data_IF_524815396733
#
_entry.id   IF_524815396733
#
_cell.length_a   1.000
_cell.length_b   1.000
_cell.length_c   1.000
_cell.angle_alpha   90.00
_cell.angle_beta   90.00
_cell.angle_gamma   90.00
#
_symmetry.space_group_name_H-M   'P 1'
#
loop_
_entity.id
_entity.type
_entity.pdbx_description
1 polymer ?
#
# COMPACT_ATOMS: atom_id res chain seq x y z
N UNK A 1 -8.67 10.98 26.50
CA UNK A 1 -7.44 10.34 27.36
C UNK A 1 -7.41 9.71 28.50
N UNK A 2 -7.00 8.36 28.43
CA UNK A 2 -7.79 7.74 29.98
C UNK A 2 -6.36 7.15 30.40
N UNK A 3 -4.68 7.34 29.22
CA UNK A 3 -3.63 6.84 30.23
C UNK A 3 -2.79 7.65 30.68
N UNK A 4 -2.02 6.85 31.71
CA UNK A 4 -1.13 7.43 32.82
C UNK A 4 0.26 8.17 31.86
N UNK A 5 0.40 8.04 30.93
CA UNK A 5 1.22 8.55 29.98
C UNK A 5 1.36 10.35 30.19
N UNK A 6 2.42 10.90 30.12
CA UNK A 6 2.49 12.17 29.87
C UNK A 6 2.11 12.84 28.56
N UNK A 7 1.22 13.58 28.07
CA UNK A 7 0.68 13.75 26.83
C UNK A 7 0.85 15.23 26.80
N UNK A 8 1.11 16.45 26.35
CA UNK A 8 0.80 17.73 25.73
C UNK A 8 -0.85 17.55 25.70
N UNK A 9 -0.67 19.14 26.32
CA UNK A 9 -2.46 19.43 25.59
C UNK A 9 -2.03 20.21 23.76
N UNK A 10 -3.29 19.60 23.53
CA UNK A 10 -3.64 20.50 21.98
C UNK A 10 -3.13 22.09 22.59
N UNK A 11 -3.54 22.74 23.16
CA UNK A 11 -3.37 24.03 23.23
C UNK A 11 -1.87 24.45 23.51
N UNK A 12 -1.09 23.76 23.81
CA UNK A 12 0.45 23.97 24.48
C UNK A 12 1.07 24.02 22.91
N UNK A 13 0.49 22.35 22.11
CA UNK A 13 1.32 21.90 21.32
C UNK A 13 1.46 22.82 19.88
N UNK A 14 0.12 23.47 19.99
CA UNK A 14 -0.18 24.56 18.73
C UNK A 14 0.18 26.06 19.43
N UNK A 15 1.37 26.06 20.36
CA UNK A 15 1.52 27.39 20.92
C UNK A 15 2.63 27.76 20.10
N UNK A 16 3.17 28.67 19.23
CA UNK A 16 4.63 29.73 18.39
C UNK A 16 5.42 29.45 19.05
N UNK A 17 6.36 28.97 18.58
CA UNK A 17 7.49 29.01 20.01
C UNK A 17 7.97 30.64 20.23
N UNK A 18 7.98 31.17 19.08
CA UNK A 18 8.30 32.79 19.74
C UNK A 18 7.24 33.34 20.56
N UNK A 19 6.56 32.72 21.28
CA UNK A 19 5.59 33.43 22.20
C UNK A 19 6.26 33.09 23.26
N UNK A 20 6.72 31.81 23.61
CA UNK A 20 7.38 31.25 24.54
C UNK A 20 8.62 32.26 24.77
N UNK A 21 9.08 32.32 23.82
CA UNK A 21 10.91 32.84 23.83
C UNK A 21 11.92 31.61 24.27
N UNK A 22 13.34 31.84 24.29
CA UNK A 22 13.88 30.61 24.59
C UNK A 22 13.99 30.18 25.42
N UNK A 23 13.89 30.80 26.39
CA UNK A 23 13.23 30.35 28.15
C UNK A 23 12.51 29.40 28.09
N UNK A 24 10.97 30.20 27.87
CA UNK A 24 9.85 29.76 28.05
C UNK A 24 9.84 28.15 27.33
N UNK A 25 10.24 28.50 26.23
CA UNK A 25 10.52 27.26 25.38
C UNK A 25 11.00 25.93 25.93
N UNK A 26 12.18 26.34 26.39
CA UNK A 26 12.96 25.26 27.61
C UNK A 26 12.65 24.87 28.72
N UNK A 27 11.50 26.03 29.23
CA UNK A 27 11.10 25.62 30.87
C UNK A 27 9.45 24.43 30.60
N UNK A 28 9.17 24.86 29.19
CA UNK A 28 8.08 23.54 28.48
C UNK A 28 8.81 22.33 28.33
N UNK A 29 9.81 22.18 27.53
CA UNK A 29 10.76 21.01 27.37
C UNK A 29 10.84 20.46 28.70
N UNK A 30 11.66 21.07 29.28
CA UNK A 30 11.79 20.56 30.65
C UNK A 30 10.41 19.66 32.04
N UNK A 31 9.77 20.48 31.56
CA UNK A 31 8.40 20.06 32.41
C UNK A 31 7.51 19.12 31.35
N UNK A 32 7.92 18.90 30.13
CA UNK A 32 6.94 17.87 29.31
C UNK A 32 7.92 16.68 29.61
N UNK A 33 9.41 16.51 29.49
CA UNK A 33 10.28 15.57 29.41
C UNK A 33 10.49 15.29 30.80
N UNK A 34 10.25 15.76 32.03
CA UNK A 34 11.34 15.73 33.21
C UNK A 34 12.39 15.94 33.76
N UNK A 35 12.74 16.94 33.08
CA UNK A 35 14.25 17.34 32.81
C UNK A 35 14.72 18.33 33.51
N UNK A 36 15.91 19.15 33.63
CA UNK A 36 16.37 20.14 34.16
C UNK A 36 17.26 21.13 33.59
N UNK A 37 17.39 20.70 32.35
CA UNK A 37 18.29 21.21 31.12
C UNK A 37 18.50 23.06 31.65
N UNK A 38 19.75 23.07 31.43
CA UNK A 38 19.69 24.84 31.90
C UNK A 38 20.22 25.64 29.90
N UNK A 39 20.25 26.92 29.62
CA UNK A 39 20.61 27.22 28.80
C UNK A 39 22.29 27.73 28.64
N UNK A 40 22.90 27.39 30.07
CA UNK A 40 24.70 27.30 30.04
C UNK A 40 25.28 26.17 28.58
N UNK A 41 24.61 25.37 28.23
CA UNK A 41 24.78 24.45 27.38
C UNK A 41 24.19 25.24 25.73
N UNK A 42 25.15 26.00 25.01
CA UNK A 42 25.58 26.89 23.80
C UNK A 42 24.64 26.16 22.38
N UNK A 43 24.75 24.77 22.36
CA UNK A 43 24.29 24.05 21.10
C UNK A 43 22.59 24.46 21.73
N UNK A 44 22.08 23.72 23.03
CA UNK A 44 20.86 23.79 23.04
C UNK A 44 20.30 25.13 22.92
N UNK A 45 20.86 26.04 23.48
CA UNK A 45 20.35 27.70 23.28
C UNK A 45 20.30 28.02 22.17
N UNK A 46 21.12 27.37 21.13
CA UNK A 46 21.04 27.38 19.23
C UNK A 46 20.03 27.04 18.58
N UNK A 47 19.72 25.92 18.86
CA UNK A 47 18.47 25.13 18.63
C UNK A 47 17.17 25.54 19.12
N UNK A 48 16.98 25.90 19.90
CA UNK A 48 15.38 26.48 20.44
C UNK A 48 15.19 28.16 20.13
N UNK A 49 16.43 28.84 20.10
CA UNK A 49 16.35 29.83 18.25
C UNK A 49 16.33 29.61 17.06
N UNK A 50 16.95 28.38 16.77
CA UNK A 50 16.49 28.24 15.49
C UNK A 50 15.13 27.78 15.08
N UNK A 51 14.58 27.09 16.08
CA UNK A 51 13.26 26.68 16.32
C UNK A 51 12.43 27.85 16.27
N UNK A 52 12.46 29.33 16.88
CA UNK A 52 11.95 30.10 17.03
C UNK A 52 12.10 31.01 15.54
N UNK A 53 13.01 31.10 14.86
CA UNK A 53 13.43 31.43 13.43
C UNK A 53 12.55 30.91 12.47
N UNK A 54 12.03 29.87 12.40
CA UNK A 54 11.97 28.85 11.54
C UNK A 54 10.30 28.82 11.75
N UNK A 55 9.65 29.73 13.05
CA UNK A 55 8.47 30.08 13.02
C UNK A 55 7.74 28.44 13.46
N UNK A 56 8.27 27.63 14.51
CA UNK A 56 8.32 26.23 14.67
C UNK A 56 6.87 26.87 15.78
N UNK A 57 6.06 25.96 15.99
CA UNK A 57 5.03 25.50 17.25
C UNK A 57 5.68 24.80 18.01
N UNK A 58 5.71 24.42 19.50
CA UNK A 58 5.86 23.89 20.53
C UNK A 58 6.08 22.57 19.84
N UNK A 59 4.08 22.01 19.85
CA UNK A 59 3.83 20.43 19.31
C UNK A 59 5.18 19.80 18.34
N UNK A 60 5.78 20.81 17.15
CA UNK A 60 6.63 20.38 16.24
C UNK A 60 8.15 20.53 16.84
N UNK A 61 8.25 21.27 17.77
CA UNK A 61 9.89 21.43 18.24
C UNK A 61 9.89 20.14 19.14
N UNK A 62 8.77 19.99 20.17
CA UNK A 62 8.60 18.61 20.90
C UNK A 62 8.49 17.06 20.33
N UNK A 63 8.07 17.44 18.55
CA UNK A 63 8.13 15.94 18.59
C UNK A 63 9.53 15.59 17.40
N UNK A 64 10.42 16.56 17.18
CA UNK A 64 11.47 16.16 17.07
C UNK A 64 12.60 16.56 18.29
N UNK A 65 12.65 16.87 19.22
CA UNK A 65 13.33 17.17 19.90
C UNK A 65 13.44 15.79 21.17
N UNK A 66 11.91 15.43 21.19
CA UNK A 66 11.98 14.47 22.43
C UNK A 66 12.47 12.93 22.10
N UNK A 67 13.55 13.08 20.78
CA UNK A 67 14.33 11.84 20.37
C UNK A 67 15.45 11.84 20.54
N UNK A 68 16.36 13.01 21.17
CA UNK A 68 17.62 13.29 20.93
C UNK A 68 17.51 14.17 22.47
N UNK A 69 16.80 14.60 23.39
CA UNK A 69 16.37 14.98 24.29
C UNK A 69 17.41 14.71 25.54
N UNK A 70 17.84 13.43 25.91
CA UNK A 70 18.40 12.54 26.50
C UNK A 70 19.71 12.19 26.12
N UNK A 71 20.08 12.39 24.93
CA UNK A 71 21.31 12.41 24.58
C UNK A 71 22.65 12.95 25.05
N UNK A 72 23.91 12.31 25.51
CA UNK A 72 24.96 13.07 26.33
C UNK A 72 25.49 14.29 25.93
N UNK A 73 25.28 14.39 24.58
CA UNK A 73 26.37 15.69 23.87
C UNK A 73 25.29 16.26 22.66
N UNK A 74 25.17 17.73 23.10
CA UNK A 74 24.51 18.30 22.81
C UNK A 74 24.96 19.12 21.24
N UNK A 75 26.73 18.85 21.47
CA UNK A 75 27.30 19.20 20.32
C UNK A 75 26.93 18.57 18.88
N UNK A 76 26.80 16.88 19.15
CA UNK A 76 26.87 16.15 17.88
C UNK A 76 25.43 16.21 17.21
N UNK A 77 24.24 16.76 18.38
CA UNK A 77 22.91 16.86 17.42
C UNK A 77 22.45 17.81 16.26
N UNK A 78 22.83 18.88 16.47
CA UNK A 78 22.97 19.85 15.87
C UNK A 78 23.23 19.32 14.22
N UNK A 79 24.34 18.74 14.19
CA UNK A 79 24.61 17.96 12.59
C UNK A 79 23.87 16.91 12.43
N UNK A 80 23.52 16.07 13.37
CA UNK A 80 22.34 15.02 13.11
C UNK A 80 21.36 15.52 12.38
N UNK A 81 20.65 16.85 13.18
CA UNK A 81 19.41 17.81 12.96
C UNK A 81 19.26 18.00 11.15
N UNK A 82 20.47 18.69 10.99
CA UNK A 82 20.53 19.05 9.82
C UNK A 82 20.75 18.55 8.69
N UNK A 83 22.13 16.83 8.85
CA UNK A 83 21.52 15.87 8.16
C UNK A 83 21.02 15.27 8.10
N UNK A 84 19.66 15.26 8.88
CA UNK A 84 18.40 14.27 8.24
C UNK A 84 17.52 14.46 7.45
N UNK A 85 17.47 15.98 7.08
CA UNK A 85 16.68 16.29 5.95
C UNK A 85 17.30 16.14 4.92
N UNK A 86 18.32 16.66 4.74
CA UNK A 86 19.80 16.73 3.57
C UNK A 86 19.50 15.47 3.10
N UNK A 87 19.64 14.13 4.03
CA UNK A 87 19.60 13.14 3.56
C UNK A 87 18.61 12.36 3.20
N UNK A 88 17.39 12.83 4.13
CA UNK A 88 15.88 12.36 2.94
C UNK A 88 15.62 12.36 1.90
N UNK A 89 16.05 13.95 1.69
CA UNK A 89 16.29 14.91 0.62
C UNK A 89 17.01 14.20 -0.26
N UNK A 90 18.58 13.52 -0.52
CA UNK A 90 19.22 12.73 -1.24
C UNK A 90 18.42 11.46 -1.25
N UNK A 91 18.00 10.77 -0.33
CA UNK A 91 17.50 9.58 -0.60
C UNK A 91 16.38 9.57 -1.49
N UNK A 92 15.35 10.18 -1.33
CA UNK A 92 14.15 10.53 -2.64
C UNK A 92 15.04 11.04 -3.80
N UNK A 93 16.15 11.92 -3.91
CA UNK A 93 16.69 12.54 -5.46
C UNK A 93 17.39 10.68 -5.93
N UNK A 94 17.89 10.26 -5.44
CA UNK A 94 18.09 8.79 -5.60
C UNK A 94 17.27 7.46 -5.68
N UNK A 95 16.37 7.51 -5.19
CA UNK A 95 15.02 6.54 -5.55
C UNK A 95 14.55 6.76 -7.18
N UNK A 96 14.10 7.81 -7.15
CA UNK A 96 14.06 8.08 -8.78
C UNK A 96 14.96 7.92 -9.97
N UNK A 97 14.75 7.40 -10.72
CA UNK A 97 15.80 7.22 -11.77
C UNK A 97 14.92 7.13 -12.91
N UNK A 98 14.94 8.24 -13.62
CA UNK A 98 14.10 8.14 -15.11
C UNK A 98 12.10 8.56 -14.61
N UNK A 99 11.91 7.45 -14.88
CA UNK A 99 10.60 6.84 -14.93
C UNK A 99 10.32 5.56 -13.79
N UNK A 100 11.54 5.35 -13.09
CA UNK A 100 11.61 3.88 -11.79
C UNK A 100 11.78 4.65 -10.92
N UNK A 101 11.38 3.89 -9.73
CA UNK A 101 11.76 3.80 -8.61
C UNK A 101 12.46 2.81 -8.00
N UNK A 102 13.73 2.87 -7.82
CA UNK A 102 14.27 1.64 -7.68
C UNK A 102 14.84 1.39 -6.13
N UNK A 103 14.37 2.21 -5.23
CA UNK A 103 14.09 2.06 -3.64
C UNK A 103 12.46 2.33 -3.31
N UNK A 104 12.08 1.23 -3.34
CA UNK A 104 10.70 1.36 -3.22
C UNK A 104 10.48 1.67 -1.30
N UNK A 105 11.39 0.89 -0.97
CA UNK A 105 11.26 0.71 0.78
C UNK A 105 11.65 2.29 1.25
N UNK A 106 11.14 3.23 0.56
CA UNK A 106 11.72 4.56 1.08
C UNK A 106 10.44 4.79 3.01
N UNK A 107 11.51 5.41 3.65
CA UNK A 107 10.71 5.77 4.97
C UNK A 107 9.86 6.78 4.76
N UNK A 108 8.79 6.96 5.79
CA UNK A 108 7.49 8.71 5.26
C UNK A 108 8.78 9.24 5.87
N UNK A 109 8.55 10.65 5.61
CA UNK A 109 9.42 11.91 5.55
C UNK A 109 9.58 12.42 6.71
N UNK A 110 9.10 11.75 8.14
CA UNK A 110 9.81 11.20 9.30
C UNK A 110 9.87 10.00 9.75
N UNK A 111 11.64 9.70 9.92
CA UNK A 111 11.93 8.09 10.11
C UNK A 111 11.56 7.42 11.33
N UNK A 112 10.60 7.57 11.76
CA UNK A 112 9.87 6.40 13.22
C UNK A 112 8.94 5.94 12.43
N UNK A 113 9.01 4.73 12.62
CA UNK A 113 7.61 4.05 12.06
C UNK A 113 6.26 4.14 12.64
N UNK A 114 6.20 5.20 11.84
CA UNK A 114 4.50 5.49 12.63
C UNK A 114 3.55 4.46 12.23
N UNK A 115 2.60 4.19 12.92
CA UNK A 115 1.26 3.85 13.02
C UNK A 115 0.19 4.33 12.07
N UNK A 116 0.43 3.43 11.03
CA UNK A 116 -0.59 4.29 9.42
C UNK A 116 -1.91 4.09 10.03
N UNK A 117 -3.04 5.24 9.29
CA UNK A 117 -4.03 5.13 9.32
C UNK A 117 -4.74 5.26 8.32
N UNK A 118 -5.54 3.89 7.90
CA UNK A 118 -6.37 4.08 6.69
C UNK A 118 -7.93 4.11 7.49
N UNK A 119 -8.65 4.93 5.99
CA UNK A 119 -10.17 5.57 5.90
C UNK A 119 -10.80 5.36 5.08
N UNK A 120 -11.69 5.31 5.26
CA UNK A 120 -13.12 5.40 4.13
C UNK A 120 -13.03 6.91 3.82
N UNK A 121 -13.37 7.26 2.68
CA UNK A 121 -13.81 8.57 2.38
C UNK A 121 -15.28 9.14 2.27
N UNK A 122 -15.86 10.25 2.84
CA UNK A 122 -17.21 10.33 3.01
C UNK A 122 -17.13 11.22 1.89
N UNK A 123 -18.36 11.42 1.71
CA UNK A 123 -19.25 12.32 0.62
C UNK A 123 -18.26 13.73 0.51
N UNK A 124 -18.40 13.95 -0.52
CA UNK A 124 -17.37 15.60 -0.74
C UNK A 124 -18.53 16.83 -0.32
N UNK A 125 -20.11 16.57 0.05
CA UNK A 125 -20.90 17.51 1.14
C UNK A 125 -20.39 17.41 2.25
N UNK A 126 -20.30 16.53 2.85
CA UNK A 126 -19.78 15.88 4.27
C UNK A 126 -18.74 15.88 4.32
N UNK A 127 -17.67 16.65 3.66
CA UNK A 127 -15.86 16.80 4.02
C UNK A 127 -16.05 18.40 4.16
N UNK A 128 -15.03 18.82 4.85
CA UNK A 128 -14.90 20.02 4.94
C UNK A 128 -13.13 20.38 5.26
N UNK A 129 -12.55 21.67 4.55
CA UNK A 129 -11.16 21.57 4.61
C UNK A 129 -10.50 22.53 5.18
N UNK A 130 -9.74 21.69 6.18
CA UNK A 130 -8.97 22.29 7.26
C UNK A 130 -7.78 23.16 6.71
N UNK A 131 -6.84 24.00 7.33
CA UNK A 131 -5.55 24.00 7.31
C UNK A 131 -5.09 24.25 8.84
N UNK A 132 -3.99 23.18 8.60
CA UNK A 132 -3.47 22.30 10.15
C UNK A 132 -1.57 23.17 10.28
N UNK A 133 -1.21 22.68 11.50
CA UNK A 133 0.10 23.57 12.06
C UNK A 133 0.81 21.83 11.46
N UNK A 134 0.13 20.73 11.61
CA UNK A 134 0.77 19.61 11.50
C UNK A 134 1.48 19.58 10.29
N UNK A 135 0.90 19.60 8.72
CA UNK A 135 1.67 20.07 7.25
C UNK A 135 2.51 21.41 7.67
N UNK A 136 2.90 22.11 8.13
CA UNK A 136 2.95 23.47 8.34
C UNK A 136 1.76 24.58 7.57
N UNK A 137 0.65 24.40 7.51
CA UNK A 137 -0.23 25.26 6.90
C UNK A 137 0.02 24.96 5.36
N UNK A 138 0.62 24.09 4.75
CA UNK A 138 1.31 24.26 3.11
C UNK A 138 0.04 24.19 2.39
N UNK A 139 -0.52 22.64 3.01
CA UNK A 139 -1.80 22.29 1.90
C UNK A 139 -2.84 22.52 2.61
N UNK A 140 -4.21 22.08 2.21
CA UNK A 140 -5.75 21.92 2.92
C UNK A 140 -5.52 20.67 2.82
N UNK A 141 -6.28 20.49 4.51
CA UNK A 141 -6.81 18.94 4.65
C UNK A 141 -8.14 18.51 4.42
N UNK A 142 -8.68 17.75 3.67
CA UNK A 142 -9.95 17.72 3.52
C UNK A 142 -10.44 16.27 4.53
N UNK A 143 -11.33 16.45 5.05
CA UNK A 143 -11.79 15.65 6.81
C UNK A 143 -13.16 15.56 6.55
N UNK A 144 -14.07 15.07 7.26
CA UNK A 144 -15.18 14.67 7.60
C UNK A 144 -15.78 16.07 8.39
N UNK A 145 -17.10 16.61 8.07
CA UNK A 145 -17.14 17.70 9.12
C UNK A 145 -17.89 17.62 10.31
N UNK A 146 -17.66 16.43 11.03
CA UNK A 146 -17.89 15.86 12.10
C UNK A 146 -16.71 15.46 12.42
N UNK A 147 -15.59 15.20 12.33
CA UNK A 147 -14.28 14.72 12.29
C UNK A 147 -13.73 15.85 13.40
N UNK A 148 -12.65 15.50 14.43
CA UNK A 148 -11.56 16.33 14.95
C UNK A 148 -10.67 15.81 14.92
N UNK A 149 -9.50 16.48 14.77
CA UNK A 149 -8.37 15.72 14.76
C UNK A 149 -7.43 15.25 16.54
N UNK A 150 -7.91 16.44 17.20
CA UNK A 150 -8.24 16.28 18.14
C UNK A 150 -8.71 15.26 18.76
N UNK A 151 -9.68 14.15 18.87
CA UNK A 151 -10.28 13.60 19.05
C UNK A 151 -9.86 11.97 18.73
N UNK A 152 -9.51 11.84 17.25
CA UNK A 152 -8.60 10.88 16.89
C UNK A 152 -7.34 10.78 17.13
N UNK A 153 -6.36 12.21 18.01
CA UNK A 153 -4.99 11.98 18.34
C UNK A 153 -5.98 11.31 20.19
N UNK A 154 -6.25 11.83 20.52
CA UNK A 154 -6.99 11.08 21.93
C UNK A 154 -7.33 9.52 21.80
N UNK A 155 -7.97 8.94 20.53
CA UNK A 155 -8.21 7.62 20.60
C UNK A 155 -7.11 6.91 20.03
N UNK A 156 -6.25 7.52 19.41
CA UNK A 156 -4.61 6.85 18.71
C UNK A 156 -3.93 6.79 20.28
N UNK A 157 -4.12 7.30 20.93
CA UNK A 157 -3.51 7.89 22.42
C UNK A 157 -3.60 7.13 23.41
N UNK A 158 -5.14 6.23 23.59
CA UNK A 158 -5.38 5.80 23.98
C UNK A 158 -4.97 4.09 23.77
N UNK A 159 -5.19 3.73 22.56
CA UNK A 159 -4.48 3.24 21.79
C UNK A 159 -2.91 2.47 21.81
N UNK A 160 -2.22 3.99 22.70
CA UNK A 160 -1.25 3.45 22.92
C UNK A 160 -0.17 4.00 21.86
N UNK A 161 -0.50 4.28 20.56
CA UNK A 161 0.50 5.32 20.02
C UNK A 161 0.81 6.60 19.75
N UNK A 162 1.87 6.75 19.39
CA UNK A 162 2.88 7.75 20.20
C UNK A 162 3.41 8.72 18.57
N UNK A 163 3.53 7.63 17.57
CA UNK A 163 3.71 8.48 16.01
C UNK A 163 2.30 7.50 15.20
N UNK A 164 1.99 8.63 14.62
CA UNK A 164 0.60 8.24 13.19
C UNK A 164 0.78 8.96 12.16
N UNK A 165 0.76 8.08 11.17
CA UNK A 165 0.77 7.93 9.34
C UNK A 165 -0.30 8.73 8.81
N UNK A 166 -1.09 9.67 8.74
CA UNK A 166 -2.04 10.09 7.55
C UNK A 166 -1.87 10.32 6.46
N UNK A 167 -2.39 9.83 5.18
CA UNK A 167 -2.17 10.25 4.31
C UNK A 167 -2.43 11.68 3.92
N UNK A 168 -3.74 12.20 3.98
CA UNK A 168 -4.06 13.54 3.93
C UNK A 168 -3.39 14.46 4.49
N UNK A 169 -2.55 13.98 5.61
CA UNK A 169 -1.69 14.68 6.31
C UNK A 169 -0.11 15.25 5.87
N UNK A 170 0.16 13.78 5.70
CA UNK A 170 1.40 13.48 5.38
C UNK A 170 1.93 13.72 3.80
N UNK A 171 0.93 13.58 2.81
CA UNK A 171 1.20 13.89 1.47
C UNK A 171 0.40 14.87 1.25
N UNK A 172 1.29 15.99 0.33
CA UNK A 172 0.80 17.40 -0.34
C UNK A 172 -0.73 16.99 -1.16
N UNK A 173 -1.79 17.62 -0.51
CA UNK A 173 -2.85 17.44 -1.16
C UNK A 173 -3.46 18.65 -2.16
N UNK A 174 -4.10 18.49 -3.19
CA UNK A 174 -4.75 19.52 -4.24
C UNK A 174 -5.35 20.67 -3.24
N UNK A 175 -4.90 21.85 -3.92
CA UNK A 175 -5.37 23.48 -3.45
C UNK A 175 -4.78 24.35 -2.94
N UNK A 176 -3.06 23.39 -2.25
CA UNK A 176 -2.00 24.31 -1.76
C UNK A 176 -1.24 24.86 -2.16
N UNK A 177 -0.55 26.15 -1.85
CA UNK A 177 0.61 26.05 -1.74
C UNK A 177 1.49 25.41 -2.72
N UNK A 178 1.90 25.68 -4.15
CA UNK A 178 3.33 25.26 -4.99
C UNK A 178 2.84 23.96 -5.49
N UNK A 179 1.32 23.75 -5.99
CA UNK A 179 1.01 22.47 -6.91
C UNK A 179 2.18 21.68 -7.59
N UNK A 180 2.76 22.80 -8.14
CA UNK A 180 4.35 22.32 -8.92
C UNK A 180 4.66 21.10 -8.17
N UNK A 181 5.23 21.95 -6.60
CA UNK A 181 6.20 20.48 -5.91
C UNK A 181 4.96 19.39 -5.81
N UNK A 182 3.59 19.59 -5.47
CA UNK A 182 2.79 18.11 -5.52
C UNK A 182 2.98 17.19 -6.78
N UNK A 183 2.73 17.60 -7.67
CA UNK A 183 3.12 16.70 -8.82
C UNK A 183 4.59 16.09 -8.93
N UNK A 184 5.46 17.02 -8.57
CA UNK A 184 6.51 16.50 -8.19
C UNK A 184 7.03 15.14 -6.99
N UNK A 185 6.20 15.57 -5.99
CA UNK A 185 6.54 14.57 -4.99
C UNK A 185 5.50 13.01 -5.08
N UNK A 186 4.42 13.32 -6.06
CA UNK A 186 3.36 12.63 -5.94
C UNK A 186 3.99 11.36 -6.88
N UNK A 187 5.10 11.38 -8.04
CA UNK A 187 5.26 10.45 -8.56
C UNK A 187 6.51 9.31 -8.05
N UNK A 188 6.65 10.08 -6.82
CA UNK A 188 7.42 9.22 -5.81
C UNK A 188 6.55 8.46 -4.42
N UNK A 189 6.32 9.67 -3.83
CA UNK A 189 5.51 9.67 -2.67
C UNK A 189 4.25 8.66 -2.78
N UNK A 190 3.14 9.31 -3.74
CA UNK A 190 1.71 7.96 -3.83
C UNK A 190 2.59 6.66 -4.05
N UNK A 191 3.05 6.19 -5.21
CA UNK A 191 3.59 5.08 -5.49
C UNK A 191 4.48 4.28 -4.40
N UNK A 192 4.93 5.11 -3.45
CA UNK A 192 5.76 4.29 -2.12
C UNK A 192 4.96 4.47 -0.83
N UNK A 193 3.31 4.69 -1.00
CA UNK A 193 2.57 4.75 -0.01
C UNK A 193 2.30 3.38 0.89
N UNK A 194 2.77 2.25 -0.23
CA UNK A 194 2.14 0.98 0.69
C UNK A 194 3.09 0.28 1.61
N UNK A 195 4.55 0.86 1.40
CA UNK A 195 5.58 0.56 2.19
C UNK A 195 5.09 1.06 3.72
N UNK A 196 4.33 1.59 3.56
CA UNK A 196 4.02 2.48 5.17
C UNK A 196 3.21 1.37 5.64
N UNK A 197 1.99 0.78 4.93
CA UNK A 197 1.08 0.10 5.48
C UNK A 197 1.65 -1.33 5.68
N UNK A 198 2.61 -1.48 5.01
CA UNK A 198 3.35 -3.38 4.63
C UNK A 198 4.17 -3.81 6.12
N UNK A 199 3.55 -4.73 6.74
CA UNK A 199 3.82 -5.63 7.89
C UNK A 199 3.78 -4.56 8.97
N UNK A 200 2.94 -3.60 9.14
CA UNK A 200 2.51 -2.79 10.17
C UNK A 200 1.18 -2.64 10.79
N UNK A 201 1.16 -2.87 11.84
CA UNK A 201 -0.45 -2.09 12.60
C UNK A 201 -0.83 -1.30 12.27
N UNK A 202 -2.67 -1.27 11.48
CA UNK A 202 -3.23 -0.22 10.91
C UNK A 202 -3.93 0.18 11.76
N UNK A 203 -4.44 1.23 12.29
CA UNK A 203 -6.05 1.93 12.81
C UNK A 203 -6.70 2.06 11.04
N UNK A 204 -7.84 1.35 11.34
CA UNK A 204 -8.80 1.36 10.19
C UNK A 204 -10.11 2.15 10.59
N UNK A 205 -10.19 3.31 10.21
CA UNK A 205 -11.78 4.00 10.27
C UNK A 205 -13.05 3.22 9.27
N UNK A 206 -13.86 2.38 8.47
CA UNK A 206 -13.97 1.99 8.16
C UNK A 206 -15.62 3.00 7.49
N UNK A 207 -15.59 3.91 8.45
CA UNK A 207 -16.80 4.76 8.10
C UNK A 207 -16.78 6.15 7.93
N UNK A 208 -15.17 6.80 7.97
CA UNK A 208 -14.70 7.92 7.71
C UNK A 208 -13.69 7.83 8.67
N UNK A 209 -12.68 8.83 8.19
CA UNK A 209 -12.47 9.40 9.55
C UNK A 209 -12.27 9.90 10.65
N UNK A 210 -12.57 9.55 11.62
CA UNK A 210 -12.28 9.94 13.33
C UNK A 210 -14.04 9.61 13.41
N UNK A 211 -14.68 9.07 12.86
CA UNK A 211 -16.19 8.82 13.12
C UNK A 211 -16.29 7.50 13.89
N UNK A 212 -17.23 7.47 14.52
CA UNK A 212 -17.73 6.28 15.18
C UNK A 212 -18.32 5.18 14.14
N UNK A 213 -18.12 3.79 14.18
CA UNK A 213 -18.13 2.49 13.50
C UNK A 213 -19.66 2.66 13.35
N UNK A 214 -20.49 2.80 12.57
CA UNK A 214 -22.10 2.79 12.21
C UNK A 214 -21.91 1.84 10.91
N UNK A 215 -23.14 0.85 10.88
CA UNK A 215 -23.47 0.01 9.63
C UNK A 215 -24.86 0.75 9.04
N UNK A 216 -25.13 1.28 8.09
CA UNK A 216 -26.52 1.57 7.12
C UNK A 216 -26.49 0.74 6.51
N UNK A 217 -27.66 1.41 5.80
CA UNK A 217 -28.21 0.16 4.77
C UNK A 217 -27.81 0.98 2.98
N UNK A 218 -26.83 0.15 2.45
CA UNK A 218 -26.55 0.57 1.43
C UNK A 218 -24.50 1.43 1.29
N UNK A 219 -24.10 1.39 2.64
CA UNK A 219 -22.74 1.78 3.12
C UNK A 219 -21.75 0.63 2.56
N UNK A 220 -21.89 -0.92 2.52
CA UNK A 220 -21.25 -1.48 1.59
C UNK A 220 -20.94 -1.56 0.43
N UNK A 221 -21.98 -1.09 0.00
CA UNK A 221 -22.31 -0.94 -1.66
C UNK A 221 -21.93 0.24 -1.79
N UNK A 222 -21.52 1.17 -1.30
CA UNK A 222 -21.03 2.99 -1.38
C UNK A 222 -19.79 2.51 -2.00
N UNK A 223 -19.46 3.67 -3.10
CA UNK A 223 -18.11 3.46 -3.90
C UNK A 223 -17.01 4.16 -2.87
N UNK A 224 -18.08 4.90 -1.71
CA UNK A 224 -16.73 5.32 -0.48
C UNK A 224 -16.43 4.47 0.68
N UNK A 225 -17.37 3.39 0.49
CA UNK A 225 -16.80 2.24 0.98
C UNK A 225 -15.36 1.83 1.42
N UNK A 226 -14.85 1.86 2.51
CA UNK A 226 -13.78 1.19 2.89
C UNK A 226 -13.01 -0.23 2.18
N UNK A 227 -14.01 -0.89 1.96
CA UNK A 227 -14.24 -2.19 0.67
C UNK A 227 -14.33 -2.27 -0.06
N UNK A 228 -14.39 -1.03 -1.13
CA UNK A 228 -14.44 -1.02 -2.16
C UNK A 228 -13.73 0.09 -2.59
N UNK A 229 -12.69 0.92 -2.29
CA UNK A 229 -11.85 1.89 -2.49
C UNK A 229 -10.26 1.17 -3.24
N UNK A 230 -9.77 1.64 -4.17
CA UNK A 230 -8.76 0.98 -4.66
C UNK A 230 -7.41 1.02 -3.85
N UNK A 231 -7.25 2.45 -2.92
CA UNK A 231 -5.91 2.09 -2.07
C UNK A 231 -5.99 1.64 -1.16
N UNK A 232 -7.38 1.13 -0.55
CA UNK A 232 -7.35 0.56 0.86
C UNK A 232 -7.33 -0.96 0.86
N UNK A 233 -7.21 -1.38 -0.23
CA UNK A 233 -6.70 -3.01 -0.88
C UNK A 233 -5.10 -2.69 -0.53
N UNK A 234 -4.20 -1.95 -0.32
CA UNK A 234 -2.73 -2.00 0.14
C UNK A 234 -2.76 -2.02 1.62
N UNK A 235 -3.83 -0.93 1.92
CA UNK A 235 -3.86 -0.43 3.15
C UNK A 235 -4.66 -1.11 4.47
N UNK A 236 -4.34 -2.77 4.06
CA UNK A 236 -4.81 -3.28 5.57
C UNK A 236 -3.88 -3.66 6.67
N UNK A 237 -2.45 -3.78 6.68
CA UNK A 237 -1.46 -4.38 7.22
C UNK A 237 -1.52 -5.44 6.97
N UNK A 238 -0.07 -5.89 8.05
CA UNK A 238 -0.25 -7.42 8.73
C UNK A 238 -1.15 -7.21 10.33
N UNK A 239 -1.43 -6.34 11.02
CA UNK A 239 -2.29 -6.44 12.01
C UNK A 239 -3.56 -5.20 11.79
N UNK A 240 -4.25 -5.06 12.67
CA UNK A 240 -5.22 -3.80 12.51
C UNK A 240 -6.39 -3.89 13.82
N UNK A 241 -6.54 -2.80 13.67
CA UNK A 241 -7.35 -2.69 14.44
C UNK A 241 -8.35 -1.52 14.43
N UNK A 242 -9.77 -1.79 14.26
CA UNK A 242 -10.91 -0.71 13.70
C UNK A 242 -11.19 -0.01 14.85
N UNK A 243 -11.35 1.19 13.90
CA UNK A 243 -11.18 2.31 15.25
C UNK A 243 -12.51 3.32 14.95
N UNK A 244 -12.97 3.84 15.79
CA UNK A 244 -14.29 4.76 15.83
C UNK A 244 -15.40 3.48 16.67
N UNK A 245 -14.98 2.06 17.08
CA UNK A 245 -15.42 1.29 17.80
C UNK A 245 -16.26 1.29 19.07
N UNK A 246 -17.44 1.11 18.84
CA UNK A 246 -18.38 1.38 20.43
C UNK A 246 -19.14 0.06 21.09
N UNK A 247 -19.48 0.17 22.27
CA UNK A 247 -19.85 -0.89 22.63
C UNK A 247 -21.02 -1.87 21.94
N UNK A 248 -22.17 -0.78 21.09
CA UNK A 248 -23.27 -1.04 20.63
C UNK A 248 -22.85 -1.00 19.12
N UNK A 249 -21.99 -0.95 18.44
CA UNK A 249 -21.15 -1.02 17.07
C UNK A 249 -21.13 -2.19 16.50
N UNK A 250 -21.36 -2.22 15.26
CA UNK A 250 -21.38 -3.98 14.47
C UNK A 250 -20.35 -4.65 14.74
N UNK A 251 -19.24 -4.10 14.91
CA UNK A 251 -17.88 -5.21 15.63
C UNK A 251 -18.69 -6.11 16.59
N UNK A 252 -19.77 -5.54 17.78
CA UNK A 252 -19.73 -6.50 19.25
C UNK A 252 -21.25 -7.18 18.60
N UNK A 253 -21.83 -7.34 17.11
CA UNK A 253 -23.01 -7.84 17.24
C UNK A 253 -22.82 -9.63 17.58
N UNK A 254 -23.90 -9.77 18.29
CA UNK A 254 -24.11 -11.20 18.57
C UNK A 254 -24.01 -12.39 17.15
N UNK A 255 -23.41 -13.19 17.63
CA UNK A 255 -23.54 -14.36 16.75
C UNK A 255 -24.26 -15.67 16.84
N UNK A 256 -25.30 -15.94 16.67
CA UNK A 256 -26.43 -16.92 17.29
C UNK A 256 -25.93 -17.92 15.95
N UNK A 257 -25.58 -19.12 16.54
CA UNK A 257 -25.76 -20.68 15.83
C UNK A 257 -24.97 -20.27 14.07
N UNK A 258 -23.94 -19.23 14.31
CA UNK A 258 -23.31 -18.62 13.47
C UNK A 258 -23.87 -17.51 12.47
N UNK A 259 -24.89 -17.25 12.98
CA UNK A 259 -25.83 -16.21 12.26
C UNK A 259 -25.88 -14.89 12.85
N UNK A 260 -25.98 -13.78 12.04
CA UNK A 260 -26.06 -12.45 12.60
C UNK A 260 -27.42 -12.03 12.29
N UNK A 261 -28.06 -10.75 13.32
CA UNK A 261 -29.85 -11.08 12.91
C UNK A 261 -29.90 -10.30 12.16
N UNK A 262 -29.07 -9.66 10.80
CA UNK A 262 -29.14 -9.13 9.80
C UNK A 262 -28.39 -9.80 8.56
N UNK A 263 -29.06 -9.77 7.76
CA UNK A 263 -28.08 -10.09 6.29
C UNK A 263 -27.19 -8.87 6.39
N UNK A 264 -27.13 -7.71 6.62
CA UNK A 264 -26.20 -6.61 6.32
C UNK A 264 -25.03 -6.81 7.43
N UNK A 265 -25.15 -7.46 8.79
CA UNK A 265 -24.19 -7.24 9.58
C UNK A 265 -23.16 -9.18 9.32
N UNK A 266 -24.18 -10.08 8.92
CA UNK A 266 -23.47 -10.99 7.92
C UNK A 266 -22.62 -10.41 6.78
N UNK A 267 -22.98 -9.44 5.96
CA UNK A 267 -22.15 -9.21 4.69
C UNK A 267 -21.28 -8.36 5.18
N UNK A 268 -21.15 -7.18 6.23
CA UNK A 268 -19.99 -6.90 7.10
C UNK A 268 -19.30 -7.65 7.40
N UNK A 269 -19.62 -8.53 8.47
CA UNK A 269 -18.50 -9.44 9.34
C UNK A 269 -17.71 -10.91 7.88
N UNK A 270 -18.49 -10.92 6.84
CA UNK A 270 -17.62 -11.66 5.57
C UNK A 270 -16.39 -10.69 4.93
N UNK A 271 -17.38 -9.22 4.55
CA UNK A 271 -16.28 -8.57 4.09
C UNK A 271 -14.73 -8.25 4.86
N UNK A 272 -15.07 -8.30 6.36
CA UNK A 272 -14.20 -7.86 7.15
C UNK A 272 -13.39 -9.21 7.31
N UNK A 273 -13.97 -10.21 7.34
CA UNK A 273 -12.85 -11.17 7.14
C UNK A 273 -12.04 -11.85 5.98
N UNK A 274 -12.91 -11.53 4.42
CA UNK A 274 -12.22 -11.49 3.47
C UNK A 274 -10.51 -10.54 3.39
N UNK A 275 -10.97 -9.23 3.68
CA UNK A 275 -10.28 -8.69 3.89
C UNK A 275 -8.58 -8.86 4.56
N UNK A 276 -9.63 -9.66 5.72
CA UNK A 276 -7.91 -10.39 7.19
C UNK A 276 -7.13 -11.35 6.09
N UNK A 277 -8.08 -12.18 5.57
CA UNK A 277 -7.81 -13.42 4.97
C UNK A 277 -6.85 -13.28 3.68
N UNK A 278 -6.58 -12.02 3.23
CA UNK A 278 -6.03 -11.66 1.89
C UNK A 278 -4.57 -11.44 2.26
N UNK A 279 -3.59 -12.03 2.36
CA UNK A 279 -2.20 -12.11 2.35
C UNK A 279 -1.79 -12.65 0.70
N UNK A 280 -0.93 -11.97 0.16
CA UNK A 280 0.12 -12.35 -1.35
C UNK A 280 -0.87 -12.98 -2.77
N UNK A 281 0.07 -12.22 -3.50
CA UNK A 281 -0.35 -12.65 -5.11
C UNK A 281 -1.73 -12.76 -5.53
N UNK A 282 -1.37 -12.59 -6.80
CA UNK A 282 -2.39 -11.54 -8.03
C UNK A 282 -3.56 -11.92 -7.80
N UNK A 283 -4.14 -12.37 -6.42
CA UNK A 283 -5.82 -12.45 -6.37
C UNK A 283 -6.29 -11.16 -6.23
N UNK A 284 -4.93 -10.51 -5.72
CA UNK A 284 -5.68 -9.02 -5.57
C UNK A 284 -6.05 -7.91 -6.61
N UNK A 285 -5.55 -8.27 -7.87
CA UNK A 285 -5.77 -8.31 -9.54
C UNK A 285 -7.28 -8.02 -10.01
N UNK A 286 -8.14 -9.69 -9.47
CA UNK A 286 -9.13 -9.70 -9.09
C UNK A 286 -9.84 -9.00 -8.25
N UNK A 287 -9.36 -8.77 -6.99
CA UNK A 287 -10.26 -8.10 -6.08
C UNK A 287 -9.94 -6.28 -6.54
N UNK A 288 -9.11 -6.18 -7.44
CA UNK A 288 -9.05 -4.86 -7.88
C UNK A 288 -9.78 -4.15 -9.19
N UNK A 289 -10.49 -5.12 -9.32
CA UNK A 289 -11.93 -5.40 -10.68
C UNK A 289 -13.24 -4.65 -9.90
N UNK A 290 -13.37 -4.98 -8.74
CA UNK A 290 -14.47 -4.75 -8.15
C UNK A 290 -14.57 -2.99 -6.83
N UNK A 291 -12.67 -3.30 -7.13
CA UNK A 291 -12.78 -1.62 -6.12
C UNK A 291 -13.13 -0.61 -7.24
N UNK A 292 -12.83 1.09 -6.61
CA UNK A 292 -13.54 2.40 -7.33
C UNK A 292 -12.35 3.31 -6.95
N UNK A 293 -11.66 3.93 -7.73
CA UNK A 293 -11.19 5.11 -8.15
C UNK A 293 -11.40 5.84 -8.45
N UNK A 294 -11.16 7.62 -7.96
CA UNK A 294 -11.42 8.90 -8.58
C UNK A 294 -10.62 8.72 -9.97
N UNK A 295 -9.31 8.72 -9.95
CA UNK A 295 -8.18 8.53 -10.61
C UNK A 295 -7.98 7.35 -11.46
N UNK A 296 -8.16 7.16 -12.77
CA UNK A 296 -7.92 5.77 -12.66
C UNK A 296 -6.96 4.83 -12.53
N UNK A 297 -5.47 5.97 -13.04
CA UNK A 297 -4.25 4.86 -12.64
C UNK A 297 -4.10 4.77 -11.21
N UNK A 298 -5.15 5.27 -10.24
CA UNK A 298 -4.78 4.51 -8.96
C UNK A 298 -5.06 3.24 -8.49
N UNK A 299 -5.88 2.72 -9.71
CA UNK A 299 -6.13 1.11 -9.32
C UNK A 299 -4.72 0.33 -9.88
N UNK A 300 -3.94 1.03 -10.59
CA UNK A 300 -2.55 0.11 -11.05
C UNK A 300 -1.28 0.61 -10.00
N UNK A 301 -1.49 2.14 -9.74
CA UNK A 301 -0.48 2.35 -8.29
C UNK A 301 -0.70 1.78 -7.27
N UNK A 302 -2.05 1.77 -6.56
CA UNK A 302 -2.52 0.66 -5.91
C UNK A 302 -2.42 -0.58 -5.62
N UNK A 303 -1.57 -1.44 -6.81
CA UNK A 303 -1.52 -3.10 -7.50
C UNK A 303 0.75 -3.24 -6.75
N UNK A 304 0.75 -1.96 -6.62
CA UNK A 304 2.25 -1.96 -6.76
C UNK A 304 2.84 -2.96 -5.62
N UNK A 305 2.79 -2.63 -4.51
CA UNK A 305 3.13 -3.38 -3.71
C UNK A 305 2.40 -4.53 -2.71
N UNK A 306 1.43 -5.28 -3.81
CA UNK A 306 0.84 -6.33 -4.10
C UNK A 306 1.27 -7.16 -4.90
N UNK A 307 2.36 -6.30 -5.61
CA UNK A 307 3.32 -7.76 -6.84
C UNK A 307 4.43 -7.49 -6.37
N UNK A 308 5.37 -7.41 -5.46
CA UNK A 308 5.93 -7.84 -4.88
C UNK A 308 7.22 -7.17 -5.62
N UNK A 309 7.06 -6.20 -6.52
CA UNK A 309 7.88 -5.16 -6.94
C UNK A 309 9.39 -5.14 -6.40
N UNK A 310 10.75 -4.93 -7.22
CA UNK A 310 11.94 -4.59 -6.84
C UNK A 310 11.92 -3.15 -7.49
N UNK A 311 11.60 -2.60 -7.97
CA UNK A 311 11.38 -1.54 -8.71
C UNK A 311 10.30 -1.21 -9.03
N UNK A 312 9.57 0.01 -8.74
CA UNK A 312 8.27 0.67 -8.82
C UNK A 312 7.93 1.73 -9.97
N UNK A 313 7.07 1.82 -10.87
CA UNK A 313 6.94 2.60 -12.00
C UNK A 313 6.28 4.05 -11.18
N UNK A 314 7.13 5.56 -11.68
CA UNK A 314 6.67 6.41 -11.34
C UNK A 314 5.02 7.17 -11.72
N UNK A 315 4.51 7.61 -10.60
CA UNK A 315 3.01 7.94 -10.57
C UNK A 315 3.06 8.97 -11.53
N UNK A 316 2.06 9.01 -12.47
CA UNK A 316 1.94 10.13 -13.46
C UNK A 316 -0.16 9.85 -13.34
N UNK A 317 -0.83 11.37 -12.71
CA UNK A 317 -2.17 11.39 -12.90
C UNK A 317 -2.66 11.64 -14.31
N UNK A 318 -1.66 11.66 -15.00
CA UNK A 318 -2.02 12.18 -16.29
C UNK A 318 -1.67 10.36 -17.29
N UNK A 319 -1.20 9.66 -17.21
CA UNK A 319 -0.34 8.71 -17.87
C UNK A 319 -2.17 8.05 -18.16
N UNK A 320 -1.47 7.29 -19.70
CA UNK A 320 -2.64 6.03 -20.19
C UNK A 320 -2.31 5.05 -19.16
N UNK A 321 -3.83 4.85 -18.90
CA UNK A 321 -4.00 3.15 -17.94
C UNK A 321 -2.80 1.84 -18.88
N UNK A 322 -2.67 1.85 -19.82
CA UNK A 322 -1.77 0.63 -20.78
C UNK A 322 -0.12 1.02 -20.25
N UNK A 323 -0.08 1.95 -20.25
CA UNK A 323 1.27 3.15 -20.42
C UNK A 323 1.68 2.35 -18.74
N UNK A 324 0.95 2.59 -17.63
CA UNK A 324 0.66 2.66 -16.32
C UNK A 324 1.10 0.85 -16.30
N UNK A 325 0.17 0.18 -17.03
CA UNK A 325 0.14 -1.07 -16.07
C UNK A 325 1.23 -1.96 -17.49
N UNK A 326 1.86 -1.23 -18.10
CA UNK A 326 2.68 -2.22 -19.15
C UNK A 326 3.83 -1.59 -17.83
N UNK A 327 4.47 -0.62 -17.68
CA UNK A 327 5.43 -0.30 -16.88
C UNK A 327 5.78 -1.43 -15.42
N UNK A 328 4.22 -1.12 -14.62
CA UNK A 328 4.06 -2.04 -13.55
C UNK A 328 4.23 -3.60 -13.95
N UNK A 329 3.95 -4.21 -14.99
CA UNK A 329 4.50 -5.87 -14.88
C UNK A 329 5.89 -5.78 -15.72
N UNK A 330 6.18 -5.07 -16.42
CA UNK A 330 7.77 -5.20 -16.42
C UNK A 330 8.73 -5.24 -14.88
N UNK A 331 7.64 -4.11 -13.91
CA UNK A 331 8.80 -4.40 -12.59
C UNK A 331 8.27 -5.45 -11.60
N UNK A 332 6.85 -6.22 -12.07
CA UNK A 332 6.38 -7.15 -11.50
C UNK A 332 7.28 -8.10 -11.17
N UNK A 333 7.20 -8.81 -10.09
CA UNK A 333 8.50 -10.12 -9.26
C UNK A 333 7.97 -11.44 -10.86
N UNK A 334 9.02 -11.94 -10.82
CA UNK A 334 9.01 -13.27 -12.11
C UNK A 334 7.72 -14.02 -11.68
N UNK A 335 7.13 -14.39 -10.20
CA UNK A 335 6.03 -15.47 -9.81
C UNK A 335 5.06 -14.50 -10.36
N UNK A 336 4.69 -13.33 -10.06
CA UNK A 336 3.55 -12.63 -9.91
C UNK A 336 3.21 -12.41 -11.88
N UNK A 337 4.40 -12.60 -12.58
CA UNK A 337 4.42 -12.48 -13.87
C UNK A 337 3.77 -13.55 -14.48
N UNK A 338 4.41 -14.54 -13.92
CA UNK A 338 3.79 -15.71 -14.37
C UNK A 338 1.96 -16.14 -13.77
N UNK A 339 2.42 -15.72 -12.69
CA UNK A 339 0.80 -15.88 -12.16
C UNK A 339 -0.21 -15.56 -13.19
N UNK A 340 -0.27 -13.92 -13.34
CA UNK A 340 -0.98 -12.50 -14.23
C UNK A 340 -1.31 -13.90 -15.71
N UNK A 341 -0.41 -14.28 -16.16
CA UNK A 341 -0.46 -14.80 -17.81
C UNK A 341 -0.92 -16.01 -17.40
N UNK A 342 -0.77 -17.48 -16.39
CA UNK A 342 -1.71 -17.87 -16.40
C UNK A 342 -3.39 -17.95 -15.69
N UNK A 343 -3.73 -16.57 -15.54
CA UNK A 343 -4.60 -15.87 -14.83
C UNK A 343 -6.03 -15.64 -16.20
N UNK A 344 -4.95 -15.08 -17.30
CA UNK A 344 -5.51 -14.66 -18.27
C UNK A 344 -5.64 -15.63 -19.55
N UNK A 345 -6.57 -16.15 -19.91
CA UNK A 345 -7.00 -16.86 -21.27
C UNK A 345 -6.62 -16.69 -22.74
N UNK A 346 -6.78 -15.18 -22.48
CA UNK A 346 -6.86 -14.45 -23.69
C UNK A 346 -5.03 -13.96 -24.11
N UNK A 347 -4.47 -14.45 -25.55
CA UNK A 347 -3.19 -13.86 -25.71
C UNK A 347 -3.67 -12.36 -25.47
N UNK A 348 -2.34 -11.62 -25.29
CA UNK A 348 -2.09 -9.90 -24.92
C UNK A 348 -2.56 -9.37 -26.28
N UNK A 349 -3.38 -8.57 -26.33
CA UNK A 349 -3.57 -7.38 -27.10
C UNK A 349 -2.86 -6.32 -27.12
N UNK A 350 -2.07 -5.72 -26.48
CA UNK A 350 -1.93 -4.55 -26.14
C UNK A 350 -0.07 -4.29 -25.81
N UNK A 351 0.58 -5.37 -26.46
CA UNK A 351 2.10 -5.68 -26.57
C UNK A 351 2.36 -6.89 -26.39
N UNK A 352 2.95 -7.84 -25.88
CA UNK A 352 3.78 -8.96 -26.37
C UNK A 352 2.20 -9.89 -25.90
N UNK A 353 2.31 -11.09 -26.68
CA UNK A 353 1.11 -11.98 -27.22
C UNK A 353 1.13 -12.62 -25.14
N UNK A 354 2.15 -12.75 -23.86
CA UNK A 354 2.47 -13.04 -22.88
C UNK A 354 1.23 -12.30 -21.71
N UNK A 355 1.68 -10.53 -22.29
CA UNK A 355 1.06 -10.14 -21.49
C UNK A 355 0.01 -9.37 -22.04
N UNK A 356 -0.99 -10.40 -20.83
CA UNK A 356 -2.90 -9.38 -21.08
C UNK A 356 -2.64 -7.43 -21.15
N UNK A 357 -3.91 -6.97 -21.30
CA UNK A 357 -3.88 -5.37 -21.33
C UNK A 357 -4.32 -5.21 -20.11
N UNK A 358 -4.50 -3.87 -19.80
CA UNK A 358 -5.07 -3.46 -18.36
C UNK A 358 -6.20 -3.44 -18.34
N UNK A 359 -7.07 -3.43 -20.10
CA UNK A 359 -8.62 -3.50 -20.15
C UNK A 359 -8.89 -5.35 -20.15
N UNK A 360 -8.11 -5.72 -20.79
CA UNK A 360 -8.27 -7.97 -20.48
C UNK A 360 -8.12 -8.07 -19.29
N UNK A 361 -7.24 -7.60 -18.12
CA UNK A 361 -7.46 -7.80 -16.74
C UNK A 361 -8.47 -7.03 -16.11
N UNK A 362 -9.05 -6.21 -16.34
CA UNK A 362 -10.25 -5.67 -16.05
C UNK A 362 -11.89 -6.05 -16.60
N UNK A 363 -11.78 -6.90 -17.51
CA UNK A 363 -13.20 -7.23 -18.16
C UNK A 363 -13.00 -8.86 -18.41
N UNK A 364 -12.40 -9.41 -19.05
CA UNK A 364 -12.10 -10.54 -19.25
C UNK A 364 -12.46 -11.44 -18.23
N UNK A 365 -12.72 -12.58 -18.32
CA UNK A 365 -13.24 -13.72 -17.88
C UNK A 365 -11.44 -14.31 -17.17
N UNK A 366 -11.37 -14.29 -16.08
CA UNK A 366 -10.31 -15.10 -15.81
C UNK A 366 -10.52 -16.43 -15.33
N UNK A 367 -9.06 -17.30 -15.32
CA UNK A 367 -9.14 -18.60 -15.01
C UNK A 367 -9.41 -18.60 -13.06
N UNK A 368 -9.55 -19.48 -12.79
CA UNK A 368 -9.48 -19.54 -11.12
C UNK A 368 -8.04 -19.38 -10.71
N UNK A 369 -7.78 -18.93 -10.07
CA UNK A 369 -6.02 -18.94 -9.48
C UNK A 369 -6.27 -20.42 -8.62
N UNK A 370 -4.64 -20.79 -9.28
CA UNK A 370 -3.80 -21.80 -8.24
C UNK A 370 -2.70 -21.76 -8.26
N UNK A 371 -2.51 -21.74 -6.75
CA UNK A 371 -1.22 -20.55 -6.21
C UNK A 371 0.02 -22.07 -6.85
N UNK A 372 1.19 -21.19 -7.25
CA UNK A 372 1.92 -22.09 -7.69
C UNK A 372 3.40 -21.85 -6.33
N UNK A 373 3.39 -23.09 -5.89
CA UNK A 373 3.95 -23.69 -5.10
C UNK A 373 5.53 -23.77 -4.98
N UNK A 374 6.28 -23.80 -6.00
CA UNK A 374 7.38 -24.26 -6.40
C UNK A 374 7.71 -23.84 -7.99
N UNK A 375 8.39 -23.00 -8.12
CA UNK A 375 9.91 -22.45 -8.72
C UNK A 375 10.73 -22.16 -7.28
N UNK A 376 11.98 -22.96 -7.82
CA UNK A 376 12.98 -22.58 -7.42
C UNK A 376 13.96 -21.49 -7.76
N UNK A 377 14.14 -20.85 -6.75
CA UNK A 377 14.70 -19.47 -7.04
C UNK A 377 16.12 -19.30 -7.42
N UNK A 378 16.54 -19.60 -8.64
CA UNK A 378 17.38 -19.67 -9.61
C UNK A 378 16.86 -18.77 -10.90
N UNK A 379 16.87 -17.44 -10.64
CA UNK A 379 16.59 -16.90 -11.80
C UNK A 379 17.66 -15.35 -11.53
N UNK A 380 19.04 -15.23 -11.91
CA UNK A 380 20.09 -13.93 -11.91
C UNK A 380 19.03 -12.98 -12.36
N UNK A 381 18.70 -12.02 -11.52
CA UNK A 381 18.10 -10.82 -11.08
C UNK A 381 17.81 -9.48 -12.72
N UNK A 382 18.70 -9.92 -13.51
CA UNK A 382 19.45 -9.00 -14.59
C UNK A 382 18.92 -9.11 -16.05
N UNK A 383 18.18 -10.29 -15.89
CA UNK A 383 17.47 -9.97 -17.34
C UNK A 383 16.42 -9.77 -18.02
N UNK A 384 16.01 -8.62 -18.75
CA UNK A 384 15.35 -7.98 -19.70
C UNK A 384 14.72 -9.43 -20.97
N UNK A 385 14.43 -10.58 -20.14
CA UNK A 385 14.46 -11.73 -21.03
C UNK A 385 13.04 -12.50 -20.34
N UNK A 386 11.98 -12.29 -21.17
CA UNK A 386 10.61 -13.37 -20.54
C UNK A 386 10.47 -14.74 -20.96
N UNK A 387 11.65 -15.07 -19.88
CA UNK A 387 11.89 -16.30 -19.69
C UNK A 387 11.77 -17.32 -18.40
N UNK A 388 11.13 -18.52 -17.79
CA UNK A 388 10.69 -18.77 -16.58
C UNK A 388 11.51 -20.05 -16.64
N UNK A 389 11.98 -20.67 -15.67
CA UNK A 389 12.91 -21.42 -15.20
C UNK A 389 11.94 -22.24 -14.66
N UNK A 390 11.39 -23.57 -15.05
CA UNK A 390 10.68 -24.43 -13.53
C UNK A 390 10.99 -25.92 -14.05
N UNK A 391 10.60 -26.55 -13.09
CA UNK A 391 11.18 -27.77 -13.06
C UNK A 391 9.97 -28.40 -14.06
N UNK A 392 10.78 -29.27 -15.34
CA UNK A 392 10.21 -29.96 -16.27
C UNK A 392 10.25 -30.95 -16.88
N UNK A 393 9.61 -31.68 -17.73
CA UNK A 393 9.83 -32.84 -18.17
C UNK A 393 9.41 -32.04 -20.29
N UNK A 394 10.82 -32.86 -20.52
CA UNK A 394 10.45 -32.52 -22.00
C UNK A 394 9.65 -33.72 -22.42
N UNK A 395 8.87 -32.95 -23.70
CA UNK A 395 8.08 -33.96 -24.62
C UNK A 395 7.25 -33.23 -25.20
N UNK A 396 7.05 -33.97 -26.55
CA UNK A 396 6.34 -33.38 -27.80
C UNK A 396 4.42 -33.32 -27.57
N UNK A 397 3.95 -32.59 -27.66
CA UNK A 397 2.48 -32.20 -27.42
C UNK A 397 2.12 -32.26 -28.75
N UNK A 398 1.27 -32.95 -28.87
CA UNK A 398 0.23 -33.04 -30.71
C UNK A 398 -1.32 -33.17 -30.08
N UNK A 399 -2.17 -32.37 -31.60
CA UNK A 399 -3.30 -32.84 -31.59
C UNK A 399 -4.01 -31.56 -30.66
N UNK A 400 -3.55 -30.45 -30.32
CA UNK A 400 -4.43 -29.57 -29.52
C UNK A 400 -4.82 -28.17 -31.07
N UNK A 401 -4.53 -28.78 -31.93
CA UNK A 401 -5.11 -27.98 -32.56
C UNK A 401 -6.72 -27.78 -33.51
N UNK A 402 -7.04 -28.94 -32.60
CA UNK A 402 -8.48 -29.42 -32.95
C UNK A 402 -9.03 -28.90 -31.21
N UNK A 403 -10.74 -27.96 -31.68
CA UNK A 403 -11.43 -27.24 -30.02
C UNK A 403 -12.33 -28.31 -30.19
N UNK A 404 -12.68 -29.13 -29.49
CA UNK A 404 -13.94 -29.68 -28.85
C UNK A 404 -15.04 -28.91 -27.76
N UNK A 405 -15.78 -28.21 -28.03
CA UNK A 405 -16.55 -27.46 -26.92
C UNK A 405 -15.41 -26.03 -26.81
N UNK A 406 -15.43 -25.85 -25.69
CA UNK A 406 -14.71 -25.05 -24.82
C UNK A 406 -12.77 -25.20 -24.96
N UNK A 407 -12.60 -26.36 -25.31
CA UNK A 407 -11.45 -27.27 -24.70
C UNK A 407 -10.59 -27.56 -25.95
N UNK A 408 -9.19 -27.77 -26.24
CA UNK A 408 -8.53 -28.35 -27.11
C UNK A 408 -7.84 -29.54 -26.38
N UNK A 409 -7.72 -30.80 -26.63
CA UNK A 409 -7.63 -32.20 -26.56
C UNK A 409 -6.44 -32.30 -27.42
N UNK A 410 -5.79 -33.50 -26.63
CA UNK A 410 -3.93 -33.70 -27.26
C UNK A 410 -3.67 -34.25 -27.15
N UNK A 411 -2.76 -35.24 -27.09
CA UNK A 411 -1.73 -36.16 -26.81
C UNK A 411 -0.26 -35.48 -26.02
N UNK A 412 0.32 -35.75 -24.94
CA UNK A 412 1.87 -34.91 -24.57
C UNK A 412 2.55 -36.81 -24.66
N UNK A 413 3.69 -36.57 -25.21
CA UNK A 413 4.26 -37.56 -25.42
C UNK A 413 5.67 -37.65 -25.00
N UNK A 414 6.44 -38.10 -23.87
CA UNK A 414 7.22 -38.19 -23.14
C UNK A 414 7.97 -39.62 -23.44
N UNK A 415 9.66 -39.34 -23.86
CA UNK A 415 10.69 -40.80 -23.55
C UNK A 415 11.15 -40.56 -21.84
N UNK A 416 10.82 -41.65 -21.38
CA UNK A 416 11.44 -42.14 -19.92
C UNK A 416 12.34 -43.17 -20.64
N UNK A 417 12.95 -43.25 -19.20
CA UNK A 417 14.09 -44.80 -19.23
C UNK A 417 13.13 -46.29 -19.29
N UNK A 418 11.93 -46.14 -19.13
CA UNK A 418 11.01 -47.60 -19.51
C UNK A 418 10.51 -47.35 -20.73
N UNK A 419 10.21 -46.48 -21.50
CA UNK A 419 9.82 -46.23 -22.98
C UNK A 419 9.40 -44.51 -22.78
N UNK A 420 8.46 -45.00 -23.95
CA UNK A 420 7.64 -43.92 -24.77
C UNK A 420 6.30 -43.80 -23.63
N UNK A 421 6.11 -43.33 -22.74
CA UNK A 421 4.93 -42.76 -22.46
C UNK A 421 3.88 -42.01 -23.24
N UNK A 422 2.58 -42.04 -23.26
CA UNK A 422 1.75 -41.53 -23.84
C UNK A 422 0.29 -40.67 -23.20
N UNK A 423 0.22 -39.72 -22.64
CA UNK A 423 -0.77 -38.66 -21.49
C UNK A 423 -1.33 -38.17 -22.76
N UNK A 424 -3.10 -38.07 -22.33
CA UNK A 424 -4.54 -37.55 -22.81
C UNK A 424 -3.82 -36.25 -21.91
N UNK A 425 -4.10 -34.89 -22.78
CA UNK A 425 -4.09 -33.77 -22.56
C UNK A 425 -5.01 -32.70 -22.79
N UNK A 426 -5.55 -31.71 -22.36
CA UNK A 426 -6.71 -30.78 -22.26
C UNK A 426 -6.16 -29.01 -22.02
N UNK A 427 -6.22 -28.71 -22.95
CA UNK A 427 -6.41 -27.16 -22.96
C UNK A 427 -7.25 -26.04 -23.15
N UNK A 428 -7.74 -25.74 -21.57
CA UNK A 428 -8.51 -24.53 -21.51
C UNK A 428 -8.61 -23.15 -22.46
N UNK A 429 -7.28 -22.92 -23.25
CA UNK A 429 -7.03 -21.96 -23.58
C UNK A 429 -7.43 -21.94 -25.21
N UNK A 430 -8.02 -21.23 -25.91
CA UNK A 430 -8.89 -20.94 -27.45
C UNK A 430 -7.55 -20.94 -28.20
N UNK A 431 -6.42 -20.77 -28.08
CA UNK A 431 -5.51 -19.85 -29.02
C UNK A 431 -3.95 -20.84 -29.03
N UNK A 432 -3.56 -20.97 -30.18
CA UNK A 432 -2.18 -21.49 -30.25
C UNK A 432 -1.50 -20.29 -29.70
N UNK A 433 -0.41 -20.87 -29.39
CA UNK A 433 0.69 -20.30 -28.60
C UNK A 433 2.26 -20.58 -29.61
N UNK A 434 2.45 -19.60 -30.40
CA UNK A 434 3.36 -19.25 -31.86
C UNK A 434 4.73 -19.79 -31.42
N UNK A 435 5.29 -20.67 -31.29
CA UNK A 435 7.08 -21.22 -30.63
C UNK A 435 7.56 -20.86 -31.98
N UNK A 436 8.30 -19.21 -31.74
CA UNK A 436 9.19 -19.39 -32.13
C UNK A 436 11.00 -19.90 -32.28
N UNK A 437 11.39 -20.95 -32.80
CA UNK A 437 12.39 -21.51 -32.69
C UNK A 437 12.28 -22.28 -31.64
N UNK A 438 12.52 -23.71 -32.14
CA UNK A 438 13.01 -24.57 -31.27
C UNK A 438 12.84 -25.29 -29.86
N UNK A 439 11.52 -25.02 -29.52
CA UNK A 439 11.89 -25.19 -27.69
C UNK A 439 10.93 -26.33 -27.68
N UNK A 440 11.87 -26.91 -26.48
CA UNK A 440 11.37 -28.06 -25.70
C UNK A 440 10.22 -27.63 -24.55
N UNK A 441 9.15 -27.98 -24.82
CA UNK A 441 7.89 -27.22 -23.75
C UNK A 441 8.46 -27.94 -21.72
N UNK A 442 8.88 -26.85 -21.45
CA UNK A 442 8.72 -27.50 -20.32
C UNK A 442 7.65 -28.21 -19.18
N UNK A 443 7.33 -29.40 -19.60
CA UNK A 443 6.32 -29.99 -18.86
C UNK A 443 6.70 -30.08 -17.65
N UNK A 444 6.72 -29.12 -16.82
CA UNK A 444 6.40 -29.07 -15.06
C UNK A 444 5.11 -29.98 -14.50
N UNK A 445 5.69 -31.28 -14.01
CA UNK A 445 5.22 -31.87 -13.47
C UNK A 445 4.22 -31.54 -11.88
N UNK A 446 4.13 -30.16 -11.66
CA UNK A 446 3.74 -29.76 -11.10
C UNK A 446 2.87 -27.85 -11.64
N UNK A 447 3.41 -27.42 -12.63
CA UNK A 447 2.84 -26.58 -13.13
C UNK A 447 3.22 -26.04 -14.60
N UNK A 448 3.20 -26.80 -15.21
CA UNK A 448 2.24 -26.84 -17.10
C UNK A 448 1.17 -27.15 -16.71
N UNK A 449 0.25 -25.98 -16.66
CA UNK A 449 -1.30 -25.49 -17.10
C UNK A 449 -1.96 -26.73 -16.34
N UNK A 450 -1.77 -26.55 -14.95
CA UNK A 450 -2.81 -27.67 -13.77
C UNK A 450 -3.77 -26.80 -13.94
N UNK A 451 -4.71 -26.03 -15.25
CA UNK A 451 -5.34 -25.68 -16.13
C UNK A 451 -5.52 -25.74 -16.90
N UNK A 452 -4.60 -26.00 -17.91
CA UNK A 452 -4.60 -26.30 -19.53
C UNK A 452 -3.90 -27.36 -20.13
N UNK A 453 -3.64 -28.16 -19.22
CA UNK A 453 -3.26 -29.45 -19.79
C UNK A 453 -3.46 -30.74 -18.61
N UNK A 454 -4.87 -31.10 -18.35
CA UNK A 454 -5.32 -32.42 -17.49
C UNK A 454 -4.49 -33.71 -18.14
N UNK A 455 -3.88 -34.05 -17.61
CA UNK A 455 -3.17 -35.57 -17.63
C UNK A 455 -4.28 -36.93 -17.47
N UNK A 456 -4.92 -37.11 -17.97
CA UNK A 456 -6.03 -37.68 -17.87
C UNK A 456 -5.62 -39.17 -17.46
#
# INVERSE_FOLDING_TARGET
YTGRKLVIPSGLADTPCATLGVQGLLNQLNATLGTTYSLDDPFLSSLLKDCIRNGDDFGRTYSYLRRIWYTVDWSTIRDIFWSQQEEDWEKRRKALVGNQIVDPDLPPRHRLPPVPISHAWVDEKDRTTVWTPINGYEWPVPIPKDADLNLIRIELLNLGVEYAWLDVLCLRQVGGWREDLRIEEWKLDVPTIGNVYHEMEVVIYLTGLGRPLTLNKGDLESDRSWFRRAWTLQEVGEWRVIAGDTPDGPLHAECKDGKYETELLTRFHKQLQCATDAYWEIHKTLEMRTRVSTIPVDKIAGLTFLMCSRWIPAYYESASLEDAWTALVHSMHGTCRLELFLLCPEPGNGGPKWRPSWDQVMTKPLLPHQSINSLDEKGDDDDDLDWCEGECIDGIVRGLAAVEGDDRHGEFIVECDDGINRFKVTAAHTYCCETGGSSSFPVCMHSVQANSIALG
#
